data_IF_417058036405
#
_entry.id   IF_417058036405
#
_cell.length_a   1.000
_cell.length_b   1.000
_cell.length_c   1.000
_cell.angle_alpha   90.00
_cell.angle_beta   90.00
_cell.angle_gamma   90.00
#
_symmetry.space_group_name_H-M   'P 1'
#
loop_
_entity.id
_entity.type
_entity.pdbx_description
1 polymer ?
#
# COMPACT_ATOMS: atom_id res chain seq x y z
N UNK A 1 -3.18 -14.96 2.55
CA UNK A 1 -2.34 -14.36 3.67
C UNK A 1 -0.96 -15.49 3.44
N UNK A 2 -0.17 -14.18 3.55
CA UNK A 2 1.32 -14.98 3.30
C UNK A 2 1.57 -14.93 5.18
N UNK A 3 1.76 -16.02 5.50
CA UNK A 3 1.43 -16.08 6.89
C UNK A 3 3.16 -16.52 7.00
N UNK A 4 3.94 -15.55 7.24
CA UNK A 4 5.08 -15.79 8.23
C UNK A 4 4.85 -16.32 9.37
N UNK A 5 5.55 -17.59 9.70
CA UNK A 5 5.59 -18.16 11.13
C UNK A 5 4.89 -17.70 11.96
N UNK A 6 3.19 -17.92 12.78
CA UNK A 6 2.94 -17.11 13.64
C UNK A 6 2.70 -15.78 13.40
N UNK A 7 2.94 -14.68 12.20
CA UNK A 7 2.81 -13.46 13.32
C UNK A 7 1.34 -13.01 11.31
N UNK A 8 0.53 -12.19 11.81
CA UNK A 8 -0.25 -11.57 11.11
C UNK A 8 0.07 -10.33 10.24
N UNK A 9 0.53 -10.49 8.94
CA UNK A 9 1.14 -9.33 8.28
C UNK A 9 0.16 -8.86 7.55
N UNK A 10 -0.65 -7.81 7.74
CA UNK A 10 -1.40 -7.08 6.35
C UNK A 10 -0.97 -6.33 5.51
N UNK A 11 -0.78 -7.13 4.18
CA UNK A 11 -0.24 -7.01 2.99
C UNK A 11 -1.25 -6.03 2.23
N UNK A 12 -0.91 -4.62 1.91
CA UNK A 12 -1.69 -4.73 0.74
C UNK A 12 -1.00 -4.28 -0.64
N UNK A 13 -1.54 -3.56 -1.47
CA UNK A 13 -0.95 -2.95 -2.73
C UNK A 13 0.30 -1.82 -2.30
N UNK A 14 1.47 -2.05 -2.42
CA UNK A 14 2.41 -0.56 -2.22
C UNK A 14 2.24 1.03 -2.61
N UNK A 15 1.34 1.30 -3.97
CA UNK A 15 1.42 2.00 -4.61
C UNK A 15 2.77 2.73 -5.18
N UNK A 16 3.12 1.58 -5.77
CA UNK A 16 4.73 1.80 -6.25
C UNK A 16 5.02 3.11 -7.10
N UNK A 17 6.35 3.42 -6.70
CA UNK A 17 6.54 5.02 -7.50
C UNK A 17 6.64 4.51 -9.00
N UNK A 18 7.55 3.13 -9.38
CA UNK A 18 7.44 2.87 -11.02
C UNK A 18 6.06 2.51 -11.45
N UNK A 19 5.20 1.94 -10.12
CA UNK A 19 4.52 1.10 -10.63
C UNK A 19 4.24 -0.01 -11.65
N UNK A 20 5.24 -1.03 -12.26
CA UNK A 20 5.47 -1.71 -12.69
C UNK A 20 4.02 -1.77 -14.00
N UNK A 21 2.77 -2.69 -12.71
CA UNK A 21 1.36 -3.06 -13.41
C UNK A 21 0.53 -1.62 -14.19
N UNK A 22 1.04 -0.84 -14.05
CA UNK A 22 0.32 0.18 -14.77
C UNK A 22 1.32 0.77 -15.66
N UNK A 23 2.64 0.40 -15.72
CA UNK A 23 3.39 0.32 -17.40
C UNK A 23 3.66 -0.65 -17.73
N UNK A 24 2.62 -1.87 -17.71
CA UNK A 24 2.71 -2.86 -18.48
C UNK A 24 1.27 -2.84 -18.71
N UNK A 25 0.66 -1.88 -18.48
CA UNK A 25 -0.87 -2.19 -19.22
C UNK A 25 -1.37 -2.05 -20.42
N UNK A 26 -1.74 -2.52 -21.45
CA UNK A 26 -1.95 -2.11 -22.66
C UNK A 26 -3.19 -1.18 -23.09
N UNK A 27 -3.92 -1.24 -22.02
CA UNK A 27 -5.02 -0.70 -22.23
C UNK A 27 -5.33 0.22 -21.51
N UNK A 28 -4.21 0.24 -20.33
CA UNK A 28 -4.02 1.88 -19.37
C UNK A 28 -5.29 1.92 -18.50
N UNK A 29 -5.62 1.08 -18.33
CA UNK A 29 -6.73 0.34 -17.32
C UNK A 29 -6.20 0.23 -15.88
N UNK A 30 -5.13 0.36 -15.43
CA UNK A 30 -3.98 0.89 -14.82
C UNK A 30 -3.17 2.11 -14.45
N UNK A 31 -3.67 3.38 -13.82
CA UNK A 31 -2.95 4.41 -14.61
C UNK A 31 -2.65 5.37 -13.40
N UNK A 32 -1.51 6.27 -13.36
CA UNK A 32 -1.34 7.01 -12.25
C UNK A 32 -1.67 8.91 -12.98
N UNK A 33 -2.29 9.74 -12.63
CA UNK A 33 -2.10 10.74 -13.35
C UNK A 33 -1.35 12.12 -12.96
N UNK A 34 -1.33 11.78 -11.67
CA UNK A 34 0.15 12.59 -10.88
C UNK A 34 1.05 11.55 -10.06
N UNK A 35 2.18 12.15 -9.64
CA UNK A 35 3.17 11.60 -8.94
C UNK A 35 3.03 11.27 -7.71
N UNK A 36 2.15 12.34 -7.17
CA UNK A 36 1.67 12.33 -5.48
C UNK A 36 0.09 11.45 -5.52
N UNK A 37 -0.43 10.92 -6.32
CA UNK A 37 -1.79 10.13 -6.70
C UNK A 37 -1.50 8.91 -6.73
N UNK A 38 -2.60 7.69 -5.81
CA UNK A 38 -2.07 6.39 -6.40
C UNK A 38 -2.63 5.83 -7.56
N UNK A 39 -1.81 4.88 -7.88
CA UNK A 39 -2.41 4.26 -9.36
C UNK A 39 -3.56 3.45 -9.24
N UNK A 40 -4.67 4.09 -9.73
CA UNK A 40 -6.28 4.33 -10.45
C UNK A 40 -6.30 2.76 -10.66
N UNK A 41 -7.81 1.93 -11.02
CA UNK A 41 -7.80 0.89 -11.43
C UNK A 41 -9.13 1.80 -12.41
N UNK A 42 -9.44 1.49 -13.91
CA UNK A 42 -10.61 1.90 -14.44
C UNK A 42 -11.41 0.42 -15.29
N UNK A 43 -12.33 -0.22 -14.91
CA UNK A 43 -12.83 -1.64 -14.96
C UNK A 43 -13.46 -1.24 -16.18
N UNK A 44 -13.64 -0.29 -17.07
CA UNK A 44 -14.21 -0.11 -18.29
C UNK A 44 -12.86 -0.21 -19.18
N UNK A 45 -11.37 -0.07 -19.06
CA UNK A 45 -10.69 -0.33 -19.68
C UNK A 45 -10.13 -2.00 -19.67
N UNK A 46 -9.92 -2.34 -18.69
CA UNK A 46 -9.71 -3.81 -18.11
C UNK A 46 -10.50 -4.87 -19.34
N UNK A 47 -9.21 -5.45 -20.13
CA UNK A 47 -9.32 -6.58 -20.73
C UNK A 47 -9.10 -7.87 -20.55
N UNK A 48 -8.53 -7.95 -19.09
CA UNK A 48 -8.55 -9.78 -18.37
C UNK A 48 -7.28 -10.04 -18.70
N UNK A 49 -6.43 -9.50 -19.69
CA UNK A 49 -5.32 -9.79 -19.54
C UNK A 49 -4.25 -10.47 -18.95
N UNK A 50 -3.69 -10.01 -17.78
CA UNK A 50 -3.57 -10.45 -16.67
C UNK A 50 -2.13 -10.32 -16.44
N UNK A 51 -1.35 -9.44 -16.92
CA UNK A 51 -0.27 -9.18 -17.67
C UNK A 51 0.60 -8.14 -15.94
N UNK A 52 -0.77 -7.17 -15.61
CA UNK A 52 -0.08 -6.59 -13.98
C UNK A 52 -0.22 -7.66 -13.10
N UNK A 53 -0.70 -8.51 -12.97
CA UNK A 53 -0.77 -9.64 -11.73
C UNK A 53 0.89 -10.53 -11.79
N UNK A 54 0.97 -10.71 -12.75
CA UNK A 54 3.07 -11.56 -13.23
C UNK A 54 3.51 -10.02 -12.91
N UNK A 55 3.41 -9.13 -13.48
CA UNK A 55 4.62 -8.39 -13.25
C UNK A 55 4.91 -7.62 -12.00
N UNK A 56 3.83 -7.49 -10.86
CA UNK A 56 3.48 -7.58 -9.44
C UNK A 56 4.55 -7.81 -8.50
N UNK A 57 5.71 -7.29 -7.86
CA UNK A 57 6.47 -8.17 -7.01
C UNK A 57 5.98 -8.20 -5.49
N UNK A 58 4.51 -7.99 -5.54
CA UNK A 58 3.94 -7.95 -4.09
C UNK A 58 3.05 -8.85 -4.23
N UNK A 59 2.87 -9.44 -5.34
CA UNK A 59 1.53 -10.32 -5.57
C UNK A 59 0.17 -9.60 -5.13
N UNK A 60 0.05 -7.66 -5.08
CA UNK A 60 -0.94 -7.07 -4.80
C UNK A 60 -2.56 -7.22 -5.08
N UNK A 61 -2.32 -7.47 -7.04
CA UNK A 61 -3.37 -7.70 -7.94
C UNK A 61 -3.82 -8.60 -7.99
N UNK A 62 -5.25 -9.25 -8.08
CA UNK A 62 -5.64 -10.11 -8.25
C UNK A 62 -6.85 -9.88 -9.22
N UNK A 63 -7.31 -11.45 -9.69
CA UNK A 63 -8.76 -11.78 -10.80
C UNK A 63 -9.73 -11.39 -10.02
N UNK A 64 -10.68 -10.57 -9.79
CA UNK A 64 -12.07 -10.42 -9.49
C UNK A 64 -13.13 -11.08 -10.16
N UNK A 65 -14.40 -11.02 -9.85
CA UNK A 65 -15.89 -11.77 -10.66
C UNK A 65 -15.75 -10.92 -11.92
N UNK A 66 -15.72 -11.93 -13.17
CA UNK A 66 -16.08 -11.18 -13.94
C UNK A 66 -14.86 -11.05 -14.49
N UNK A 67 -13.52 -11.69 -14.13
CA UNK A 67 -12.45 -11.26 -15.11
C UNK A 67 -11.45 -10.72 -15.17
N UNK A 68 -12.06 -9.42 -14.66
CA UNK A 68 -11.00 -8.06 -14.52
C UNK A 68 -9.97 -8.46 -13.30
N UNK A 69 -9.25 -7.37 -13.26
CA UNK A 69 -8.06 -7.72 -12.17
C UNK A 69 -8.51 -6.01 -11.01
N UNK A 70 -8.25 -6.43 -9.78
CA UNK A 70 -8.70 -5.58 -8.60
C UNK A 70 -7.68 -5.65 -8.12
N UNK A 71 -7.19 -4.29 -7.24
CA UNK A 71 -6.39 -4.06 -6.45
C UNK A 71 -7.12 -3.19 -5.26
N UNK A 72 -6.34 -2.35 -4.08
CA UNK A 72 -6.48 -0.84 -3.22
C UNK A 72 -6.13 -0.23 -4.33
N UNK A 73 -7.46 0.45 -4.10
CA UNK A 73 -6.92 1.94 -5.05
C UNK A 73 -6.73 3.04 -3.50
N UNK A 74 -6.20 2.67 -2.51
CA UNK A 74 -5.61 3.63 -0.91
C UNK A 74 -7.19 4.33 -1.08
N UNK A 75 -8.42 3.94 -1.05
CA UNK A 75 -9.44 4.41 -0.63
C UNK A 75 -9.35 5.84 -1.50
N UNK A 76 -8.86 5.78 -2.75
CA UNK A 76 -8.70 7.49 -3.41
C UNK A 76 -10.48 8.68 -3.17
N UNK A 77 -10.90 7.87 -3.05
CA UNK A 77 -12.41 8.51 -3.13
C UNK A 77 -12.81 9.06 -1.58
N UNK A 78 -12.36 8.85 -0.31
CA UNK A 78 -12.21 9.08 1.00
C UNK A 78 -11.25 10.09 1.21
N UNK A 79 -9.93 9.97 0.40
CA UNK A 79 -9.07 10.62 0.36
C UNK A 79 -9.29 11.75 0.02
N UNK A 80 -9.45 12.46 -1.20
CA UNK A 80 -10.26 13.15 -1.94
C UNK A 80 -10.90 14.26 -0.77
N UNK A 81 -12.15 13.33 0.00
CA UNK A 81 -12.46 14.02 1.36
C UNK A 81 -11.97 14.62 2.65
N UNK A 82 -10.52 14.06 2.49
CA UNK A 82 -9.94 14.48 3.92
C UNK A 82 -9.87 13.35 4.54
N UNK A 83 -10.45 12.12 4.22
CA UNK A 83 -11.11 10.95 5.43
C UNK A 83 -9.84 10.15 5.52
N UNK A 84 -10.19 9.40 6.38
CA UNK A 84 -8.88 8.58 6.63
C UNK A 84 -9.30 7.12 5.56
N UNK A 85 -8.23 6.04 4.58
CA UNK A 85 -8.27 4.96 4.14
C UNK A 85 -9.49 3.86 5.61
N UNK A 86 -10.25 3.43 4.81
CA UNK A 86 -11.45 2.42 5.53
C UNK A 86 -10.47 1.04 6.46
N UNK A 87 -9.58 0.81 5.55
CA UNK A 87 -7.96 0.06 6.27
C UNK A 87 -7.56 0.73 7.79
N UNK A 88 -7.46 2.08 7.68
CA UNK A 88 -6.75 2.99 9.01
C UNK A 88 -7.80 3.00 9.60
N UNK A 89 -8.50 3.64 10.02
CA UNK A 89 -9.67 3.53 10.50
C UNK A 89 -10.41 2.60 11.55
N UNK A 90 -10.17 1.55 10.60
CA UNK A 90 -10.83 0.15 11.38
C UNK A 90 -9.63 -0.42 12.17
N UNK A 91 -8.45 -0.21 12.20
CA UNK A 91 -7.54 -0.41 12.91
C UNK A 91 -7.80 0.03 14.48
N UNK A 92 -8.15 -1.65 15.37
CA UNK A 92 -8.39 -1.41 16.46
C UNK A 92 -6.98 -0.60 17.64
N UNK A 93 -5.63 -0.92 17.35
CA UNK A 93 -4.76 -0.89 18.05
C UNK A 93 -3.97 0.06 17.14
N UNK A 94 -4.81 1.04 16.38
CA UNK A 94 -3.79 2.17 15.83
C UNK A 94 -2.24 1.77 14.84
N UNK A 95 -2.63 0.55 15.03
CA UNK A 95 -1.31 -0.12 14.21
C UNK A 95 -0.59 0.23 12.61
N UNK A 96 -1.94 0.56 12.12
CA UNK A 96 -1.94 1.44 11.00
C UNK A 96 -1.70 2.81 10.60
N UNK A 97 -1.29 3.63 10.27
CA UNK A 97 -1.49 5.14 9.52
C UNK A 97 -0.67 5.41 8.27
N UNK A 98 -1.95 6.26 7.84
CA UNK A 98 -1.56 6.82 6.06
C UNK A 98 -0.33 8.22 6.60
N UNK A 99 0.85 8.23 5.74
CA UNK A 99 1.57 9.12 5.61
C UNK A 99 2.50 9.94 4.58
N UNK A 100 3.04 10.88 4.46
CA UNK A 100 3.98 10.87 3.19
C UNK A 100 5.17 10.17 3.83
N UNK A 101 5.91 9.58 2.88
CA UNK A 101 6.96 8.20 2.96
C UNK A 101 8.32 8.96 3.82
N UNK A 102 8.77 10.21 3.65
CA UNK A 102 9.43 10.80 4.05
C UNK A 102 9.49 11.33 5.44
N UNK A 103 7.96 11.90 5.90
CA UNK A 103 7.46 12.02 7.55
C UNK A 103 7.64 10.80 8.15
N UNK A 104 7.10 9.50 7.27
CA UNK A 104 6.82 8.58 8.52
C UNK A 104 8.00 7.84 8.31
N UNK A 105 9.01 8.25 7.24
CA UNK A 105 10.70 7.92 7.54
C UNK A 105 11.13 8.51 9.06
N UNK A 106 10.91 9.62 8.86
CA UNK A 106 11.98 10.55 10.13
C UNK A 106 11.30 9.87 11.21
N UNK A 107 10.25 10.05 11.42
CA UNK A 107 8.76 9.53 12.61
C UNK A 107 9.56 8.17 13.51
N UNK A 108 9.54 7.23 12.67
CA UNK A 108 10.29 6.13 12.57
C UNK A 108 12.02 6.25 12.80
N UNK A 109 12.83 6.92 12.45
CA UNK A 109 14.14 7.11 12.72
C UNK A 109 14.28 7.64 14.27
N UNK A 110 13.22 8.32 14.60
CA UNK A 110 12.97 9.22 15.75
C UNK A 110 12.54 8.86 16.70
N UNK A 111 11.53 7.96 16.45
CA UNK A 111 11.27 6.90 17.61
C UNK A 111 12.33 5.59 18.29
N UNK A 112 13.06 4.74 16.52
CA UNK A 112 13.99 4.19 16.98
C UNK A 112 15.30 4.59 18.08
N UNK A 113 15.75 5.72 17.95
CA UNK A 113 16.48 6.83 17.94
C UNK A 113 16.07 6.70 19.73
N UNK A 114 15.03 7.14 20.38
CA UNK A 114 14.76 7.70 21.58
C UNK A 114 14.50 5.43 22.45
N UNK A 115 14.39 4.68 21.54
CA UNK A 115 13.78 3.31 21.96
C UNK A 115 15.41 2.86 22.47
N UNK A 116 16.44 2.74 21.46
CA UNK A 116 17.93 2.61 21.54
C UNK A 116 18.41 3.53 22.72
N UNK A 117 18.25 5.11 23.28
CA UNK A 117 18.60 5.36 24.16
C UNK A 117 17.94 5.24 25.67
N UNK A 118 16.70 4.74 25.15
CA UNK A 118 16.14 4.21 26.48
C UNK A 118 16.78 2.82 27.21
N UNK A 119 17.32 1.52 25.88
CA UNK A 119 17.65 1.12 26.43
C UNK A 119 19.23 0.85 27.17
N UNK A 120 19.97 1.70 26.47
CA UNK A 120 21.23 2.22 27.13
C UNK A 120 21.14 2.61 28.32
N UNK A 121 20.37 3.48 28.79
CA UNK A 121 19.88 3.78 30.02
C UNK A 121 19.60 3.18 31.00
N UNK A 122 19.39 2.56 30.57
CA UNK A 122 18.66 1.01 31.24
C UNK A 122 19.37 0.05 31.81
N UNK A 123 20.27 -0.27 30.86
CA UNK A 123 21.47 -1.07 31.01
C UNK A 123 22.93 -0.29 31.60
N UNK A 124 22.43 0.69 31.87
CA UNK A 124 23.95 1.60 32.59
C UNK A 124 23.57 1.77 34.12
N UNK A 125 22.27 1.31 34.55
CA UNK A 125 21.69 0.90 35.98
C UNK A 125 22.08 -0.14 36.20
#
# INVERSE_FOLDING_TARGET
MLAVIGHSVPMQCHQCEDAPCASVCPTKALSRQAQDQPVLFNKELCIGCSSCVLVCPFGAIKKAPGGIMAKCNLCWEKLQKGEEPACVEACPTKARRLGKAELVAEEKLRRMALTIAKQELEEAK
#
